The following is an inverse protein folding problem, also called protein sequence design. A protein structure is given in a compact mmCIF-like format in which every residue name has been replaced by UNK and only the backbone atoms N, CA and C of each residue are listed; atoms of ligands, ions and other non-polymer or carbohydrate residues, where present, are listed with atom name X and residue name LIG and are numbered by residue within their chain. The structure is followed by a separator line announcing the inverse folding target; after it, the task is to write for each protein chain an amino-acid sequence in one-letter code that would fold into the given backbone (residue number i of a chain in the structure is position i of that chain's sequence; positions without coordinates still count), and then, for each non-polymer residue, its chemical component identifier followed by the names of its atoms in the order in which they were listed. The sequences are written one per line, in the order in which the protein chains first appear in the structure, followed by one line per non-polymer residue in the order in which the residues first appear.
data_IF_683936530020
#
_entry.id   IF_683936530020
#
_cell.length_a   1.000
_cell.length_b   1.000
_cell.length_c   1.000
_cell.angle_alpha   90.00
_cell.angle_beta   90.00
_cell.angle_gamma   90.00
#
_symmetry.space_group_name_H-M   'P 1'
#
loop_
_entity.id
_entity.type
_entity.pdbx_description
1 polymer ?
#
# COMPACT_ATOMS: atom_id res chain seq x y z
N UNK A 1 -62.06 47.82 -42.14
CA UNK A 1 -62.38 46.92 -44.03
C UNK A 1 -61.37 46.19 -44.51
N UNK A 2 -60.93 45.51 -44.74
CA UNK A 2 -60.08 44.36 -45.87
C UNK A 2 -58.58 43.91 -44.83
N UNK A 3 -59.10 42.81 -44.65
CA UNK A 3 -57.97 41.68 -44.52
C UNK A 3 -56.69 42.26 -45.09
N UNK A 4 -55.72 41.43 -44.27
CA UNK A 4 -54.70 39.79 -44.79
C UNK A 4 -53.85 39.39 -43.82
N UNK A 5 -54.32 38.07 -43.32
CA UNK A 5 -53.56 37.12 -43.38
C UNK A 5 -51.70 37.11 -43.85
N UNK A 6 -51.09 36.13 -43.23
CA UNK A 6 -50.90 34.93 -42.70
C UNK A 6 -49.64 34.57 -42.65
N UNK A 7 -48.72 34.11 -41.18
CA UNK A 7 -48.11 32.74 -41.39
C UNK A 7 -47.21 32.93 -39.75
N UNK A 8 -48.08 31.60 -39.44
CA UNK A 8 -46.94 30.84 -38.45
C UNK A 8 -45.69 30.99 -37.96
N UNK A 9 -46.06 30.86 -36.42
CA UNK A 9 -44.85 30.88 -35.56
C UNK A 9 -44.79 29.71 -35.14
N UNK A 10 -43.87 28.59 -35.56
CA UNK A 10 -43.89 27.54 -34.76
C UNK A 10 -42.81 27.25 -33.34
N UNK A 11 -43.17 27.67 -32.17
CA UNK A 11 -42.05 27.37 -31.11
C UNK A 11 -41.88 25.63 -30.83
N UNK A 12 -40.43 25.47 -31.57
CA UNK A 12 -39.82 24.39 -31.33
C UNK A 12 -39.06 24.96 -29.93
N UNK A 13 -39.56 23.89 -28.19
CA UNK A 13 -38.91 23.79 -27.50
C UNK A 13 -37.76 22.56 -27.94
N UNK A 14 -36.72 22.59 -28.32
CA UNK A 14 -35.60 21.84 -28.16
C UNK A 14 -35.46 21.61 -26.54
N UNK A 15 -35.59 20.03 -26.49
CA UNK A 15 -35.31 18.54 -25.41
C UNK A 15 -33.91 18.85 -25.30
N UNK A 16 -33.12 19.08 -24.79
CA UNK A 16 -31.85 18.45 -24.93
C UNK A 16 -31.43 17.80 -23.83
N UNK A 17 -31.76 16.54 -23.95
CA UNK A 17 -31.49 15.25 -23.22
C UNK A 17 -29.72 15.32 -23.56
N UNK A 18 -28.81 15.40 -22.69
CA UNK A 18 -27.44 15.87 -22.64
C UNK A 18 -26.80 13.97 -22.00
N UNK A 19 -27.40 13.31 -22.95
CA UNK A 19 -26.83 11.63 -22.68
C UNK A 19 -24.92 12.43 -22.69
N UNK A 20 -23.95 12.51 -21.12
CA UNK A 20 -22.87 12.33 -21.15
C UNK A 20 -22.02 11.07 -21.72
N UNK A 21 -22.04 10.88 -22.84
CA UNK A 21 -21.13 9.68 -23.26
C UNK A 21 -19.78 10.17 -22.79
N UNK A 22 -19.68 9.35 -21.57
CA UNK A 22 -17.89 9.01 -20.87
C UNK A 22 -17.12 9.02 -22.25
N UNK A 23 -16.24 10.11 -22.40
CA UNK A 23 -15.50 10.09 -23.60
C UNK A 23 -13.91 9.63 -22.78
N UNK A 24 -14.13 8.44 -23.44
CA UNK A 24 -12.61 6.97 -22.95
C UNK A 24 -11.20 8.31 -23.09
N UNK A 25 -10.70 8.06 -21.87
CA UNK A 25 -9.97 8.89 -21.74
C UNK A 25 -8.46 8.32 -22.46
N UNK A 26 -8.27 8.67 -24.00
CA UNK A 26 -6.98 8.32 -24.60
C UNK A 26 -5.98 7.97 -23.56
N UNK A 27 -5.15 7.31 -23.33
CA UNK A 27 -4.18 6.94 -23.45
C UNK A 27 -2.72 8.15 -23.94
N UNK A 28 -2.16 9.53 -23.27
CA UNK A 28 -1.91 10.32 -23.72
C UNK A 28 -0.10 9.47 -24.02
N UNK A 29 0.30 8.59 -25.68
CA UNK A 29 0.91 8.30 -25.70
C UNK A 29 2.61 9.11 -25.87
N UNK A 30 1.88 10.29 -26.32
CA UNK A 30 2.65 11.18 -26.50
C UNK A 30 3.76 11.70 -25.38
N UNK A 31 2.95 12.01 -24.56
CA UNK A 31 3.43 12.51 -23.03
C UNK A 31 4.46 10.67 -22.23
N UNK A 32 4.03 9.80 -22.72
CA UNK A 32 4.65 8.60 -22.50
C UNK A 32 5.91 8.93 -23.15
N UNK A 33 6.12 8.44 -24.49
CA UNK A 33 7.25 8.50 -25.15
C UNK A 33 8.24 9.81 -25.39
N UNK A 34 7.99 10.90 -24.74
CA UNK A 34 8.76 12.34 -24.49
C UNK A 34 9.11 11.36 -23.45
N UNK A 35 9.00 10.80 -22.25
CA UNK A 35 9.43 10.63 -20.80
C UNK A 35 10.69 9.21 -20.98
N UNK A 36 9.36 8.24 -21.98
CA UNK A 36 10.75 6.93 -21.97
C UNK A 36 12.37 7.30 -22.79
N UNK A 37 11.91 8.36 -23.49
CA UNK A 37 13.20 9.22 -24.59
C UNK A 37 14.23 9.76 -23.50
N UNK A 38 13.24 10.68 -22.48
CA UNK A 38 13.97 11.65 -21.90
C UNK A 38 14.92 11.72 -20.51
N UNK A 39 13.84 10.50 -19.95
CA UNK A 39 14.51 9.71 -18.93
C UNK A 39 15.39 8.09 -18.67
N UNK A 40 15.09 7.68 -19.71
CA UNK A 40 15.38 6.33 -20.05
C UNK A 40 16.06 6.04 -21.45
N UNK A 41 16.06 6.53 -22.37
CA UNK A 41 16.40 6.34 -24.13
C UNK A 41 17.21 5.83 -23.77
N UNK A 42 18.81 6.45 -23.01
CA UNK A 42 20.31 5.74 -22.98
C UNK A 42 20.37 4.68 -21.84
N UNK A 43 19.38 3.93 -21.43
CA UNK A 43 19.79 2.44 -20.10
C UNK A 43 19.77 1.60 -21.35
N UNK A 44 21.18 0.42 -20.70
CA UNK A 44 20.15 -0.40 -21.65
C UNK A 44 21.38 -1.82 -20.58
N UNK A 45 21.07 -1.60 -18.76
CA UNK A 45 21.78 -2.46 -17.87
C UNK A 45 21.44 -2.22 -16.94
N UNK A 46 20.69 -2.70 -16.31
CA UNK A 46 20.95 -2.73 -14.70
C UNK A 46 21.19 -0.95 -14.02
N UNK A 47 22.89 -1.43 -14.65
CA UNK A 47 23.23 -0.51 -13.78
C UNK A 47 23.64 0.75 -14.77
N UNK A 48 23.58 1.02 -16.19
CA UNK A 48 23.42 2.26 -16.17
C UNK A 48 21.75 3.15 -16.44
N UNK A 49 20.77 2.01 -16.07
CA UNK A 49 19.61 2.70 -15.58
C UNK A 49 19.44 3.14 -14.42
N UNK A 50 20.05 2.28 -13.44
CA UNK A 50 20.07 3.05 -11.86
C UNK A 50 21.38 3.96 -12.05
N UNK A 51 22.24 4.24 -12.41
CA UNK A 51 22.71 5.38 -12.82
C UNK A 51 22.40 6.86 -13.04
N UNK A 52 21.39 6.67 -13.78
CA UNK A 52 20.45 8.03 -14.54
C UNK A 52 19.82 7.87 -13.53
N UNK A 53 18.69 6.85 -13.07
CA UNK A 53 17.52 7.11 -11.85
C UNK A 53 18.39 8.06 -11.15
N UNK A 54 19.48 7.71 -10.23
CA UNK A 54 20.08 8.52 -9.45
C UNK A 54 20.45 9.66 -9.20
N UNK A 55 20.81 9.95 -10.89
CA UNK A 55 20.32 11.97 -10.95
C UNK A 55 19.48 12.53 -10.74
N UNK A 56 17.95 11.93 -10.89
CA UNK A 56 17.01 12.63 -10.48
C UNK A 56 16.60 12.39 -8.97
N UNK A 57 17.61 11.92 -8.03
CA UNK A 57 16.92 12.22 -6.41
C UNK A 57 17.76 12.94 -5.42
N UNK A 58 16.68 13.53 -4.17
CA UNK A 58 17.57 14.00 -3.33
C UNK A 58 18.60 13.26 -2.64
N UNK A 59 18.36 12.31 -2.04
CA UNK A 59 19.30 12.02 -0.93
C UNK A 59 19.73 10.61 -1.48
N UNK A 60 20.12 10.08 -3.17
CA UNK A 60 20.48 9.36 -3.81
C UNK A 60 19.15 8.06 -3.85
N UNK A 61 19.69 7.11 -3.85
CA UNK A 61 18.82 5.73 -4.19
C UNK A 61 19.96 4.05 -3.98
N UNK A 62 19.35 3.10 -4.01
CA UNK A 62 19.81 1.83 -3.53
C UNK A 62 18.39 0.86 -4.30
N UNK A 63 19.37 0.04 -5.18
CA UNK A 63 18.67 -1.04 -5.68
C UNK A 63 18.85 -2.30 -6.01
N UNK A 64 18.04 -3.25 -5.36
CA UNK A 64 18.66 -4.50 -5.23
C UNK A 64 17.33 -5.51 -5.87
N UNK A 65 17.76 -6.75 -6.03
CA UNK A 65 17.10 -7.75 -6.97
C UNK A 65 17.53 -8.72 -6.24
N UNK A 66 16.24 -9.86 -5.84
CA UNK A 66 16.35 -11.30 -5.27
C UNK A 66 15.66 -12.04 -6.21
N UNK A 67 16.27 -12.97 -6.42
CA UNK A 67 15.89 -14.24 -7.08
C UNK A 67 15.20 -15.15 -5.85
N UNK A 68 14.57 -16.43 -6.69
CA UNK A 68 13.48 -17.30 -6.31
C UNK A 68 13.40 -18.06 -5.01
N UNK A 69 14.92 -17.97 -4.32
CA UNK A 69 15.55 -18.38 -3.23
C UNK A 69 16.05 -17.44 -1.88
N UNK A 70 15.35 -16.03 -2.41
CA UNK A 70 15.89 -14.71 -1.39
C UNK A 70 17.39 -14.66 -1.67
N UNK A 71 17.85 -14.97 -2.76
CA UNK A 71 19.59 -15.06 -2.86
C UNK A 71 19.35 -13.44 -3.51
N UNK A 72 19.96 -12.56 -3.06
CA UNK A 72 20.42 -10.79 -3.95
C UNK A 72 21.29 -11.34 -5.05
N UNK A 73 20.83 -10.88 -6.39
CA UNK A 73 21.43 -11.72 -7.41
C UNK A 73 22.09 -10.08 -8.39
N UNK A 74 21.22 -9.25 -7.61
CA UNK A 74 21.55 -7.43 -8.04
C UNK A 74 21.33 -6.53 -6.84
N UNK A 75 22.83 -5.37 -6.91
CA UNK A 75 22.78 -4.57 -5.60
C UNK A 75 23.59 -3.43 -6.24
N UNK A 76 23.08 -2.26 -6.04
CA UNK A 76 23.64 -1.11 -6.72
C UNK A 76 23.00 0.30 -6.05
N UNK A 77 23.89 0.62 -5.19
CA UNK A 77 23.73 1.76 -4.29
C UNK A 77 24.16 3.20 -4.77
N UNK A 78 24.16 4.57 -4.07
CA UNK A 78 24.67 5.81 -4.12
C UNK A 78 24.98 6.15 -3.36
N UNK A 79 24.76 7.55 -2.66
CA UNK A 79 24.46 7.76 -1.00
C UNK A 79 23.60 7.10 0.11
N UNK A 80 22.26 6.46 -0.32
CA UNK A 80 21.40 5.90 0.16
C UNK A 80 21.71 4.46 0.11
N UNK A 81 22.20 4.01 1.04
CA UNK A 81 22.50 2.41 1.10
C UNK A 81 21.76 1.39 1.09
N UNK A 82 22.09 0.48 0.89
CA UNK A 82 20.70 -0.57 1.87
C UNK A 82 20.41 -0.97 3.27
N UNK A 83 21.05 -0.56 4.05
CA UNK A 83 20.92 -0.16 5.49
C UNK A 83 20.90 1.25 5.62
N UNK A 84 20.17 2.02 5.38
CA UNK A 84 19.92 3.21 5.67
C UNK A 84 18.35 3.46 5.89
N UNK A 85 17.85 3.84 7.05
CA UNK A 85 16.63 4.33 7.47
C UNK A 85 15.98 5.32 6.98
N UNK A 86 14.78 5.20 6.27
CA UNK A 86 14.30 6.38 5.68
C UNK A 86 12.59 6.15 6.04
N UNK A 87 12.31 7.08 6.49
CA UNK A 87 10.67 6.84 6.04
C UNK A 87 9.86 6.28 4.63
N UNK A 88 9.12 5.21 4.54
CA UNK A 88 9.11 4.60 3.20
C UNK A 88 7.69 5.28 2.77
N UNK A 89 7.15 6.01 3.47
CA UNK A 89 6.03 6.48 3.10
C UNK A 89 4.61 4.76 3.24
N UNK A 90 3.65 5.33 2.14
CA UNK A 90 2.87 3.83 1.55
C UNK A 90 3.60 2.79 1.26
N UNK A 91 4.59 2.55 1.48
CA UNK A 91 5.28 0.90 1.75
C UNK A 91 5.25 0.45 2.63
N UNK A 92 4.94 1.34 3.89
CA UNK A 92 4.12 0.58 5.35
C UNK A 92 3.14 0.08 5.00
N UNK A 93 2.27 0.12 3.86
CA UNK A 93 0.65 -0.40 3.94
C UNK A 93 1.18 -2.38 3.87
N UNK A 94 2.04 -2.55 2.86
CA UNK A 94 2.29 -4.21 3.50
C UNK A 94 3.00 -4.76 4.33
N UNK A 95 3.38 -3.49 4.79
CA UNK A 95 4.35 -4.32 6.73
C UNK A 95 3.38 -4.08 7.96
N UNK A 96 2.09 -3.29 7.55
CA UNK A 96 0.70 -3.24 8.43
C UNK A 96 0.03 -4.79 8.21
N UNK A 97 0.11 -5.06 6.69
CA UNK A 97 -0.93 -6.04 6.37
C UNK A 97 -0.23 -7.21 6.42
N UNK A 98 1.26 -7.22 6.53
CA UNK A 98 2.17 -8.57 7.42
C UNK A 98 2.01 -8.51 8.52
N UNK A 99 2.30 -8.01 9.28
CA UNK A 99 1.81 -7.66 10.82
C UNK A 99 0.34 -8.51 11.08
N UNK A 100 -0.63 -7.83 10.53
CA UNK A 100 -2.52 -8.11 11.04
C UNK A 100 -2.18 -9.55 10.55
N UNK A 101 -1.60 -10.30 9.38
CA UNK A 101 -1.57 -11.86 8.93
C UNK A 101 -0.80 -12.62 10.01
N UNK A 102 0.70 -11.85 10.17
CA UNK A 102 0.90 -12.86 11.27
C UNK A 102 0.32 -12.49 12.88
N UNK A 103 -0.03 -11.52 13.58
CA UNK A 103 -0.62 -11.85 14.50
C UNK A 103 -1.75 -12.81 14.62
N UNK A 104 -2.89 -12.60 13.46
CA UNK A 104 -3.52 -14.14 13.38
C UNK A 104 -2.96 -15.20 12.95
N UNK A 105 -1.85 -15.73 12.38
CA UNK A 105 -1.17 -16.50 12.18
C UNK A 105 -0.59 -17.06 13.39
N UNK A 106 -0.01 -16.61 14.17
CA UNK A 106 0.78 -16.36 16.25
C UNK A 106 -0.86 -16.66 16.57
N UNK A 107 -1.66 -16.21 17.24
CA UNK A 107 -2.95 -16.74 17.34
C UNK A 107 -3.60 -17.49 17.03
N UNK A 108 -3.61 -18.34 16.08
CA UNK A 108 -3.35 -19.57 15.47
C UNK A 108 -3.17 -20.93 15.76
N UNK A 109 -1.52 -20.46 16.42
CA UNK A 109 -0.27 -21.20 16.75
C UNK A 109 0.10 -21.55 15.47
N UNK A 110 0.02 -20.77 14.42
CA UNK A 110 0.13 -21.58 13.09
C UNK A 110 1.90 -20.38 12.73
N UNK A 111 2.24 -19.56 13.43
CA UNK A 111 3.54 -18.85 13.05
C UNK A 111 4.35 -18.98 14.73
N UNK A 112 5.49 -18.95 14.04
CA UNK A 112 7.16 -19.12 15.06
C UNK A 112 7.62 -17.23 15.53
N UNK A 113 7.91 -17.59 16.40
CA UNK A 113 8.75 -16.65 17.21
C UNK A 113 8.12 -15.00 17.27
N UNK A 114 6.67 -15.32 17.77
CA UNK A 114 5.67 -14.55 18.01
C UNK A 114 5.93 -13.68 19.38
N UNK A 115 6.93 -13.65 20.50
CA UNK A 115 6.63 -13.28 21.83
C UNK A 115 5.95 -13.63 22.47
N UNK A 116 4.96 -12.21 23.14
CA UNK A 116 3.89 -12.72 23.77
C UNK A 116 2.05 -12.39 22.83
N UNK A 117 2.26 -12.70 21.69
CA UNK A 117 1.31 -12.93 20.58
C UNK A 117 1.20 -14.69 20.56
N UNK A 118 1.15 -15.12 21.56
CA UNK A 118 0.47 -16.44 21.93
C UNK A 118 -0.90 -16.77 20.91
N UNK A 119 -0.78 -18.41 21.02
CA UNK A 119 -2.68 -18.82 20.69
C UNK A 119 -2.94 -18.55 21.52
N UNK A 120 -4.50 -17.86 20.93
CA UNK A 120 -5.32 -17.52 21.60
C UNK A 120 -5.07 -15.98 22.51
N UNK A 121 -3.98 -15.33 22.33
CA UNK A 121 -4.14 -14.23 23.17
C UNK A 121 -4.46 -13.29 22.51
N UNK A 122 -4.76 -13.29 21.28
CA UNK A 122 -5.62 -11.99 20.42
C UNK A 122 -7.23 -12.35 20.42
N UNK A 123 -7.72 -12.50 21.52
CA UNK A 123 -8.91 -13.02 21.87
C UNK A 123 -9.99 -11.32 22.34
N UNK A 124 -9.30 -10.33 22.81
CA UNK A 124 -9.54 -9.45 23.84
C UNK A 124 -10.64 -8.47 23.46
N UNK A 125 -11.96 -8.62 24.16
CA UNK A 125 -13.35 -7.97 23.95
C UNK A 125 -13.87 -8.27 23.03
N UNK A 126 -13.98 -9.98 23.01
CA UNK A 126 -14.71 -10.42 21.74
C UNK A 126 -16.03 -11.53 22.12
N UNK A 127 -17.06 -10.74 21.60
CA UNK A 127 -18.62 -11.23 21.86
C UNK A 127 -18.08 -12.68 20.99
N UNK A 128 -17.43 -12.42 19.73
CA UNK A 128 -17.19 -14.08 18.48
C UNK A 128 -15.67 -14.32 18.62
N UNK A 129 -14.92 -14.57 19.29
CA UNK A 129 -13.78 -15.13 19.67
C UNK A 129 -12.15 -14.70 18.87
N UNK A 130 -11.21 -14.98 17.88
CA UNK A 130 -9.91 -14.23 18.08
C UNK A 130 -10.09 -13.56 16.87
N UNK A 131 -8.98 -12.99 16.81
CA UNK A 131 -9.19 -11.77 15.73
C UNK A 131 -8.47 -12.61 14.32
N UNK A 132 -9.28 -12.59 13.18
CA UNK A 132 -9.11 -13.10 11.92
C UNK A 132 -9.59 -11.97 10.82
N UNK A 133 -9.61 -12.16 9.30
CA UNK A 133 -9.79 -11.18 8.09
C UNK A 133 -11.43 -10.94 8.11
N UNK A 134 -12.21 -11.55 9.22
CA UNK A 134 -13.67 -11.59 9.29
C UNK A 134 -13.99 -10.84 10.34
N UNK A 135 -13.46 -10.49 11.23
CA UNK A 135 -13.73 -10.04 12.32
C UNK A 135 -13.98 -8.38 12.37
N UNK A 136 -15.20 -8.22 12.15
CA UNK A 136 -15.98 -6.80 12.42
C UNK A 136 -15.51 -5.55 13.32
N UNK A 137 -15.27 -3.99 13.15
CA UNK A 137 -14.90 -3.13 13.73
C UNK A 137 -16.98 -3.14 15.24
N UNK A 138 -17.80 -3.84 14.78
CA UNK A 138 -18.61 -3.77 15.71
C UNK A 138 -17.90 -4.80 16.69
N UNK A 139 -17.52 -6.07 16.53
CA UNK A 139 -17.08 -6.81 17.48
C UNK A 139 -15.24 -6.26 18.39
N UNK A 140 -14.97 -5.37 17.77
CA UNK A 140 -13.31 -5.30 18.16
C UNK A 140 -13.65 -3.90 18.70
N UNK A 141 -14.59 -2.44 17.61
CA UNK A 141 -14.04 -1.64 18.80
C UNK A 141 -15.23 -1.30 19.27
N UNK A 142 -16.70 -2.35 19.29
CA UNK A 142 -17.83 -1.83 19.72
C UNK A 142 -18.68 -0.93 18.70
N UNK A 143 -18.22 -0.64 17.76
CA UNK A 143 -19.16 0.31 16.90
C UNK A 143 -20.24 -0.07 16.45
N UNK A 144 -21.32 0.79 15.81
CA UNK A 144 -22.69 0.09 15.56
C UNK A 144 -23.08 0.77 14.10
N UNK A 145 -24.39 1.06 14.06
CA UNK A 145 -24.58 1.36 12.51
C UNK A 145 -23.78 0.83 11.36
N UNK A 146 -23.96 1.73 10.28
CA UNK A 146 -23.42 1.82 8.87
C UNK A 146 -21.78 1.04 8.87
N UNK A 147 -21.04 1.31 10.14
CA UNK A 147 -19.90 0.52 9.80
C UNK A 147 -19.42 -0.28 10.94
N UNK A 148 -20.80 -0.87 11.16
CA UNK A 148 -20.23 -1.82 12.74
C UNK A 148 -19.78 -2.95 11.60
N UNK A 149 -20.44 -3.88 10.26
CA UNK A 149 -20.11 -4.64 9.59
C UNK A 149 -18.46 -4.35 9.06
N UNK A 150 -17.85 -3.85 9.12
CA UNK A 150 -16.60 -3.38 8.60
C UNK A 150 -15.73 -4.22 9.00
N UNK A 151 -14.86 -5.44 7.77
CA UNK A 151 -14.02 -6.57 8.40
C UNK A 151 -12.87 -5.97 7.97
N UNK A 152 -11.81 -6.52 9.12
CA UNK A 152 -10.71 -6.74 8.63
C UNK A 152 -9.46 -6.46 7.33
N UNK A 153 -10.35 -7.22 6.95
CA UNK A 153 -10.54 -7.92 5.67
C UNK A 153 -10.57 -6.47 4.43
N UNK A 154 -11.70 -5.84 4.65
CA UNK A 154 -12.12 -4.54 3.92
C UNK A 154 -10.98 -3.50 4.60
N UNK A 155 -10.94 -3.10 5.67
CA UNK A 155 -9.81 -2.72 6.09
C UNK A 155 -8.49 -2.52 5.33
N UNK A 156 -7.86 -3.64 5.63
CA UNK A 156 -6.62 -4.08 4.60
C UNK A 156 -6.40 -3.97 2.92
N UNK A 157 -7.80 -3.85 2.36
CA UNK A 157 -8.12 -3.60 1.22
C UNK A 157 -8.68 -2.71 0.30
N UNK A 158 -8.59 -1.56 1.43
CA UNK A 158 -9.38 -0.46 1.28
C UNK A 158 -11.08 0.06 1.01
N UNK A 159 -11.95 -1.04 1.14
CA UNK A 159 -13.15 -1.19 0.87
C UNK A 159 -14.09 -0.96 1.84
N UNK A 160 -13.67 -0.63 2.98
CA UNK A 160 -14.09 -0.70 4.18
C UNK A 160 -15.43 0.87 3.79
N UNK A 161 -15.64 1.62 3.18
CA UNK A 161 -16.54 2.88 2.60
C UNK A 161 -15.58 3.99 4.05
N UNK A 162 -14.39 4.16 4.77
CA UNK A 162 -14.26 4.74 5.39
C UNK A 162 -13.32 6.02 4.77
N UNK A 163 -13.93 6.64 3.84
CA UNK A 163 -13.51 8.22 2.95
C UNK A 163 -12.80 9.03 3.72
N UNK A 164 -12.13 9.89 3.44
CA UNK A 164 -11.64 11.02 3.82
C UNK A 164 -12.61 11.83 3.49
N UNK A 165 -12.83 12.88 4.47
CA UNK A 165 -13.58 14.07 4.21
C UNK A 165 -13.32 14.77 3.45
N UNK A 166 -13.97 15.32 2.31
CA UNK A 166 -13.63 16.76 1.19
C UNK A 166 -14.01 15.83 0.04
N UNK A 167 -14.52 15.19 -0.04
CA UNK A 167 -15.21 14.67 -1.99
C UNK A 167 -14.28 13.94 -2.61
N UNK A 168 -13.27 13.77 -2.34
CA UNK A 168 -12.18 13.72 -4.04
C UNK A 168 -12.18 11.91 -3.31
N UNK A 169 -12.26 11.60 -2.01
CA UNK A 169 -11.66 10.07 -1.68
C UNK A 169 -10.20 10.04 -1.08
N UNK A 170 -9.54 10.78 -1.57
CA UNK A 170 -8.47 10.84 -0.81
C UNK A 170 -8.15 11.61 0.11
N UNK A 171 -6.94 11.08 1.33
CA UNK A 171 -6.69 11.85 2.41
C UNK A 171 -6.54 10.88 3.30
N UNK A 172 -6.69 12.04 4.91
CA UNK A 172 -6.45 11.08 5.99
C UNK A 172 -7.41 11.76 7.16
N UNK A 173 -7.34 11.50 8.41
CA UNK A 173 -8.07 12.33 9.24
C UNK A 173 -7.20 12.88 9.89
N UNK A 174 -6.92 14.47 10.28
CA UNK A 174 -5.88 15.06 10.91
C UNK A 174 -5.31 13.86 11.98
N UNK A 175 -6.53 13.65 12.92
CA UNK A 175 -6.14 12.87 13.91
C UNK A 175 -4.83 12.36 13.91
N UNK A 176 -4.62 11.42 12.71
CA UNK A 176 -4.02 10.28 12.86
C UNK A 176 -2.60 10.61 12.76
N UNK A 177 -1.97 11.75 12.33
CA UNK A 177 -0.62 12.57 12.04
C UNK A 177 -0.62 12.97 12.88
N UNK A 178 -1.27 13.45 14.45
CA UNK A 178 -0.96 14.38 15.80
C UNK A 178 -1.79 13.96 16.58
N UNK A 179 -1.55 12.46 16.80
CA UNK A 179 -1.63 12.12 18.07
C UNK A 179 -0.21 11.93 18.64
N UNK A 180 -0.13 12.62 20.19
CA UNK A 180 0.68 12.84 21.03
C UNK A 180 1.27 11.37 21.16
N UNK A 181 3.27 11.71 21.53
CA UNK A 181 3.92 10.36 21.53
C UNK A 181 3.54 9.83 22.71
N UNK A 182 3.18 8.46 22.75
CA UNK A 182 2.77 7.52 23.46
C UNK A 182 0.71 7.90 23.80
N UNK A 183 0.24 7.93 22.56
CA UNK A 183 -1.21 8.21 22.77
C UNK A 183 -1.84 7.21 23.95
N UNK A 184 -2.70 7.71 24.69
CA UNK A 184 -3.86 6.67 25.00
C UNK A 184 -4.57 5.96 24.60
N UNK A 185 -5.18 5.13 25.17
CA UNK A 185 -6.22 4.00 24.33
C UNK A 185 -7.66 4.76 24.34
N UNK A 186 -7.68 5.95 24.87
CA UNK A 186 -8.90 6.92 25.13
C UNK A 186 -8.78 7.92 23.65
N UNK A 187 -7.74 8.58 23.41
CA UNK A 187 -7.03 9.29 22.25
C UNK A 187 -6.92 8.18 20.84
N UNK A 188 -6.89 7.45 20.74
CA UNK A 188 -6.83 6.08 19.86
C UNK A 188 -7.91 6.44 19.21
N UNK A 189 -8.64 5.66 20.01
CA UNK A 189 -10.74 5.20 20.08
C UNK A 189 -11.17 6.72 19.49
N UNK A 190 -11.53 7.47 20.47
CA UNK A 190 -11.49 9.18 19.78
C UNK A 190 -11.04 9.09 18.37
N UNK A 191 -10.18 9.36 17.75
CA UNK A 191 -9.60 9.34 16.20
C UNK A 191 -9.86 8.41 15.30
N UNK A 192 -10.10 7.16 15.86
CA UNK A 192 -10.85 6.29 15.03
C UNK A 192 -12.62 6.30 14.95
N UNK A 193 -12.82 6.49 16.01
CA UNK A 193 -14.45 6.95 15.45
C UNK A 193 -15.02 8.17 15.13
N UNK A 194 -13.99 9.55 15.11
CA UNK A 194 -13.98 10.51 14.37
C UNK A 194 -13.79 10.17 12.50
N UNK A 195 -12.64 9.11 12.34
CA UNK A 195 -13.16 9.04 10.99
C UNK A 195 -14.30 8.34 10.38
N UNK A 196 -14.79 7.03 11.60
CA UNK A 196 -15.71 6.80 10.83
C UNK A 196 -17.12 7.83 11.73
N UNK A 197 -17.47 8.72 12.08
CA UNK A 197 -18.20 9.84 12.09
C UNK A 197 -18.43 10.89 10.82
N UNK A 198 -17.20 10.84 10.48
CA UNK A 198 -16.83 11.49 8.92
C UNK A 198 -16.96 11.03 7.84
N UNK A 199 -17.18 9.45 7.83
CA UNK A 199 -17.46 8.70 6.71
C UNK A 199 -18.54 8.97 6.11
N UNK A 200 -18.49 8.55 4.93
CA UNK A 200 -20.08 9.15 4.22
C UNK A 200 -19.95 7.31 2.99
N UNK A 201 -18.60 6.81 2.89
CA UNK A 201 -19.08 5.58 2.20
C UNK A 201 -19.85 4.37 2.61
N UNK A 202 -20.00 3.29 1.54
CA UNK A 202 -21.07 1.82 1.63
C UNK A 202 -19.79 1.17 1.63
N UNK A 203 -19.54 0.40 3.24
CA UNK A 203 -18.91 -0.73 3.02
C UNK A 203 -18.98 -1.65 2.02
N UNK A 204 -17.85 -2.44 1.30
CA UNK A 204 -17.87 -2.68 -0.04
C UNK A 204 -18.10 -2.45 -1.19
N UNK A 205 -18.63 -1.27 -1.22
CA UNK A 205 -19.42 -0.73 -2.54
C UNK A 205 -18.24 -0.09 -3.34
N UNK A 206 -17.34 0.48 -2.78
CA UNK A 206 -15.81 0.77 -3.34
C UNK A 206 -14.72 0.96 -3.11
N UNK A 207 -13.87 0.73 -3.75
CA UNK A 207 -12.42 0.98 -3.06
C UNK A 207 -11.75 2.40 -3.27
N UNK A 208 -11.04 2.78 -2.23
CA UNK A 208 -10.62 4.42 -2.23
C UNK A 208 -9.62 4.46 -1.58
N UNK A 209 -8.47 4.49 -2.38
CA UNK A 209 -7.06 4.85 -1.35
C UNK A 209 -6.98 6.43 -0.84
N UNK A 210 -6.83 5.72 0.69
CA UNK A 210 -6.48 6.67 1.89
C UNK A 210 -6.19 6.11 3.08
N UNK A 211 -5.76 7.01 3.98
CA UNK A 211 -4.90 6.73 5.37
C UNK A 211 -5.74 5.81 6.56
N UNK A 212 -7.18 5.69 6.17
CA UNK A 212 -8.26 5.90 7.08
C UNK A 212 -8.66 4.60 7.41
N UNK A 213 -8.50 3.67 6.48
CA UNK A 213 -8.94 2.37 6.71
C UNK A 213 -7.28 1.57 7.51
N UNK A 214 -6.10 2.17 7.11
CA UNK A 214 -4.80 0.94 7.90
C UNK A 214 -4.58 1.80 9.39
N UNK A 215 -5.56 2.47 9.79
CA UNK A 215 -5.69 3.17 11.22
C UNK A 215 -6.50 2.85 12.06
N UNK A 216 -7.47 2.48 11.54
CA UNK A 216 -8.39 1.40 11.77
C UNK A 216 -8.29 0.06 12.29
N UNK A 217 -7.26 -0.21 10.93
CA UNK A 217 -6.87 -2.00 10.90
C UNK A 217 -5.63 -1.78 12.43
N UNK A 218 -5.15 -1.03 12.59
CA UNK A 218 -4.06 -1.21 13.69
C UNK A 218 -4.73 -1.34 15.10
N UNK A 219 -5.74 -0.68 15.08
CA UNK A 219 -6.67 0.17 15.97
C UNK A 219 -7.32 -1.39 16.54
N UNK A 220 -7.53 -2.14 15.69
CA UNK A 220 -8.13 -3.36 15.62
C UNK A 220 -7.56 -4.43 16.38
N UNK A 221 -6.04 -4.65 15.73
CA UNK A 221 -5.22 -5.22 16.25
C UNK A 221 -4.88 -5.13 17.33
N UNK A 222 -4.74 -3.81 17.97
CA UNK A 222 -3.98 -3.49 19.58
C UNK A 222 -5.48 -3.76 20.74
N UNK A 223 -6.48 -3.35 20.21
CA UNK A 223 -7.78 -3.93 21.28
C UNK A 223 -7.67 -5.32 21.12
N UNK A 224 -7.79 -6.12 20.13
CA UNK A 224 -7.96 -7.37 20.08
C UNK A 224 -6.90 -8.28 21.18
N UNK A 225 -5.26 -8.07 20.47
CA UNK A 225 -4.56 -8.24 21.35
C UNK A 225 -3.98 -7.93 22.96
N UNK A 226 -4.88 -6.61 22.81
CA UNK A 226 -4.33 -6.37 24.26
C UNK A 226 -2.95 -6.05 24.50
N UNK A 227 -2.24 -5.29 23.24
CA UNK A 227 -1.04 -4.71 22.89
C UNK A 227 -1.57 -3.57 22.13
N UNK A 228 0.20 -2.51 22.55
CA UNK A 228 -0.02 -1.41 21.63
C UNK A 228 0.76 -2.13 20.19
N UNK A 229 0.64 -0.88 19.31
CA UNK A 229 1.15 -1.22 17.98
C UNK A 229 2.72 -1.82 17.97
N UNK A 230 3.01 -0.65 18.39
CA UNK A 230 4.53 -0.68 18.83
C UNK A 230 5.04 -2.27 19.49
N UNK A 231 4.44 -2.66 20.75
CA UNK A 231 4.65 -4.27 21.05
C UNK A 231 4.15 -4.90 20.15
N UNK A 232 2.93 -5.04 19.27
CA UNK A 232 2.76 -5.83 17.83
C UNK A 232 4.04 -6.06 17.17
N UNK A 233 4.36 -5.11 16.49
CA UNK A 233 5.53 -4.88 15.64
C UNK A 233 6.20 -5.22 15.95
N UNK A 234 7.34 -4.70 16.92
CA UNK A 234 8.17 -5.22 17.50
C UNK A 234 8.08 -6.58 18.06
N UNK A 235 7.31 -7.52 18.21
CA UNK A 235 7.32 -8.85 18.98
C UNK A 235 7.01 -9.90 17.78
N UNK A 236 6.12 -9.03 16.37
CA UNK A 236 5.94 -9.73 15.04
C UNK A 236 6.77 -9.43 14.76
N UNK A 237 7.82 -8.32 13.86
CA UNK A 237 8.07 -8.16 12.98
C UNK A 237 9.81 -7.94 13.21
N UNK A 238 10.18 -7.00 13.81
CA UNK A 238 11.50 -6.49 14.48
C UNK A 238 12.04 -7.62 14.73
N UNK A 239 12.12 -8.10 16.20
CA UNK A 239 12.85 -9.27 16.99
C UNK A 239 12.58 -10.20 16.43
N UNK A 240 11.81 -10.88 15.49
CA UNK A 240 12.20 -12.03 14.74
C UNK A 240 12.90 -12.43 13.34
N UNK A 241 13.03 -11.17 12.67
CA UNK A 241 13.84 -10.54 12.09
C UNK A 241 14.96 -9.76 12.16
N UNK A 242 15.52 -9.54 13.06
CA UNK A 242 16.69 -9.34 13.84
C UNK A 242 16.81 -7.33 13.33
N UNK A 243 15.64 -6.53 12.85
CA UNK A 243 15.81 -5.29 12.39
C UNK A 243 16.66 -4.59 13.92
N UNK A 244 16.67 -3.47 13.74
CA UNK A 244 17.58 -2.16 14.92
C UNK A 244 15.42 -1.66 15.21
N UNK A 245 15.46 -2.11 16.40
CA UNK A 245 13.98 -1.34 17.00
C UNK A 245 14.48 0.34 17.46
N UNK A 246 15.88 0.90 17.01
CA UNK A 246 15.86 2.31 17.63
C UNK A 246 15.24 3.18 16.29
N UNK A 247 15.86 2.20 15.16
CA UNK A 247 15.53 2.47 13.51
C UNK A 247 14.32 2.16 12.96
N UNK A 248 14.01 1.37 12.85
CA UNK A 248 12.65 0.84 12.45
C UNK A 248 11.35 1.24 13.27
N UNK A 249 11.28 2.68 13.19
CA UNK A 249 9.76 2.54 13.87
C UNK A 249 8.52 3.55 13.58
N UNK A 250 7.70 3.75 14.32
CA UNK A 250 6.53 4.46 13.67
C UNK A 250 6.51 5.81 13.82
N UNK A 251 5.92 6.64 12.76
CA UNK A 251 5.50 8.20 13.38
C UNK A 251 4.73 8.46 12.80
N UNK A 252 3.68 9.29 13.61
CA UNK A 252 2.61 10.01 13.17
C UNK A 252 2.85 10.80 12.00
N UNK A 253 3.64 11.43 11.89
CA UNK A 253 4.11 12.73 11.29
C UNK A 253 5.35 13.18 11.16
N UNK A 254 6.25 11.95 9.56
CA UNK A 254 7.28 11.64 9.44
C UNK A 254 7.90 13.30 8.29
N UNK A 255 7.20 14.18 8.13
CA UNK A 255 7.25 15.29 7.40
C UNK A 255 8.10 16.23 8.26
N UNK A 256 7.53 16.88 9.52
CA UNK A 256 7.86 18.08 10.16
C UNK A 256 9.27 17.54 11.37
N UNK A 257 9.45 16.35 11.37
CA UNK A 257 10.55 15.57 12.27
C UNK A 257 9.63 15.78 13.89
N UNK A 258 8.78 16.55 13.77
CA UNK A 258 8.22 16.20 15.44
C UNK A 258 7.79 14.80 16.10
N UNK A 259 8.13 14.74 17.02
CA UNK A 259 7.68 12.96 17.86
C UNK A 259 6.28 13.28 18.04
N UNK A 260 5.88 12.33 16.96
CA UNK A 260 4.46 11.81 17.48
C UNK A 260 3.87 10.46 17.22
N UNK A 261 3.14 9.78 17.52
CA UNK A 261 2.56 8.49 17.99
C UNK A 261 2.14 7.72 16.28
N UNK A 262 2.52 6.80 16.23
CA UNK A 262 2.72 5.60 14.80
C UNK A 262 1.47 4.99 14.70
N UNK A 263 1.16 4.46 15.63
CA UNK A 263 0.43 3.79 16.26
C UNK A 263 -1.00 4.02 15.44
N UNK A 264 -1.72 4.75 14.70
CA UNK A 264 -2.36 4.62 13.74
C UNK A 264 -2.10 5.03 11.94
N UNK A 265 -1.08 5.12 11.92
CA UNK A 265 0.25 5.52 10.82
C UNK A 265 0.12 4.48 10.05
N UNK A 266 -0.51 3.42 10.09
CA UNK A 266 0.15 2.10 9.32
C UNK A 266 0.17 2.23 7.76
N UNK A 267 -0.64 3.18 7.17
CA UNK A 267 -0.42 3.61 5.34
C UNK A 267 0.76 3.90 5.31
N UNK A 268 1.71 4.90 6.17
CA UNK A 268 2.60 5.87 5.81
C UNK A 268 3.83 6.00 6.76
N UNK A 269 3.55 5.56 8.11
CA UNK A 269 4.48 5.69 9.19
C UNK A 269 5.71 5.32 9.30
N UNK A 270 5.65 3.90 8.49
CA UNK A 270 7.28 3.59 9.08
C UNK A 270 8.54 4.10 8.01
N UNK A 271 9.28 4.24 9.57
CA UNK A 271 10.99 4.05 8.53
C UNK A 271 11.59 2.80 8.86
N UNK A 272 11.90 2.29 7.81
CA UNK A 272 12.75 0.97 7.78
C UNK A 272 13.87 1.20 6.78
N UNK A 273 15.06 0.06 6.62
CA UNK A 273 15.90 -0.23 5.65
C UNK A 273 15.76 -0.82 4.86
N UNK A 274 16.03 -0.61 3.35
CA UNK A 274 15.77 -1.49 2.59
C UNK A 274 16.25 -2.78 2.47
N UNK A 275 17.12 -3.35 2.83
CA UNK A 275 17.79 -4.80 3.45
C UNK A 275 16.90 -5.31 3.86
N UNK A 276 16.39 -5.03 5.51
CA UNK A 276 15.08 -5.28 6.55
C UNK A 276 14.25 -5.35 5.93
N UNK A 277 13.38 -4.42 4.93
CA UNK A 277 12.15 -4.76 4.19
C UNK A 277 12.28 -6.35 3.06
N UNK A 278 13.43 -6.02 2.57
CA UNK A 278 13.79 -7.14 1.62
C UNK A 278 13.67 -8.65 1.74
N UNK A 279 13.91 -8.90 3.37
CA UNK A 279 13.55 -10.37 4.09
C UNK A 279 12.30 -10.16 4.71
N UNK A 280 11.87 -9.06 4.99
CA UNK A 280 10.32 -9.40 5.17
C UNK A 280 9.73 -9.88 3.81
N UNK A 281 9.60 -9.02 2.87
CA UNK A 281 9.46 -9.36 1.57
C UNK A 281 9.82 -10.75 0.85
N UNK A 282 10.26 -11.76 1.62
CA UNK A 282 10.99 -12.67 0.92
C UNK A 282 9.92 -13.67 1.38
N UNK A 283 9.26 -13.48 2.50
CA UNK A 283 7.64 -14.38 3.37
C UNK A 283 7.14 -14.76 2.10
N UNK A 284 6.45 -13.12 1.09
CA UNK A 284 5.95 -13.46 0.59
C UNK A 284 5.94 -14.00 -1.08
N UNK A 285 7.60 -14.45 -1.17
CA UNK A 285 7.74 -14.94 -2.48
C UNK A 285 8.14 -16.52 -2.17
N UNK A 286 8.47 -16.52 -0.68
CA UNK A 286 8.72 -18.48 -0.67
C UNK A 286 7.90 -19.06 0.33
N UNK A 287 6.27 -18.33 0.00
CA UNK A 287 4.98 -18.77 0.42
C UNK A 287 5.51 -19.24 2.64
N UNK A 288 6.25 -18.16 2.93
CA UNK A 288 6.06 -18.31 4.26
C UNK A 288 7.65 -18.17 4.93
N UNK A 289 8.68 -18.16 4.29
CA UNK A 289 9.72 -17.94 5.07
C UNK A 289 10.37 -16.30 4.15
N UNK A 290 10.90 -15.75 5.68
CA UNK A 290 11.63 -14.28 6.17
C UNK A 290 12.89 -15.02 6.07
N UNK A 291 13.65 -13.86 5.82
CA UNK A 291 15.22 -13.82 5.75
C UNK A 291 15.19 -12.62 7.29
N UNK A 292 16.42 -13.39 8.25
CA UNK A 292 16.75 -11.90 9.21
C UNK A 292 17.32 -10.95 8.74
N UNK A 293 17.94 -10.51 9.70
CA UNK A 293 19.13 -9.24 8.64
C UNK A 293 20.66 -10.01 9.01
N UNK A 294 20.37 -11.64 9.25
CA UNK A 294 22.08 -11.73 9.06
C UNK A 294 22.15 -13.09 7.76
N UNK A 295 20.73 -12.75 7.49
CA UNK A 295 20.57 -13.59 5.96
C UNK A 295 19.99 -15.19 5.70
N UNK A 296 19.54 -15.26 7.68
CA UNK A 296 19.49 -16.58 7.71
C UNK A 296 17.79 -16.57 7.72
N UNK A 297 17.36 -17.71 7.34
CA UNK A 297 15.93 -18.58 6.88
C UNK A 297 15.21 -18.51 8.35
N UNK A 298 13.68 -17.20 8.49
CA UNK A 298 12.99 -17.82 9.38
C UNK A 298 11.51 -17.79 8.76
N UNK A 299 11.59 -19.72 8.98
CA UNK A 299 10.51 -20.74 8.99
C UNK A 299 9.71 -20.48 9.63
N UNK A 300 8.24 -20.54 9.01
CA UNK A 300 7.12 -20.30 9.32
C UNK A 300 7.45 -18.92 10.05
N UNK A 301 7.09 -17.47 8.83
CA UNK A 301 7.04 -16.57 9.69
C UNK A 301 6.03 -16.40 8.87
N UNK A 302 5.11 -16.74 8.10
CA UNK A 302 3.44 -16.61 7.95
C UNK A 302 3.04 -17.94 7.20
N UNK A 303 1.80 -18.66 7.30
CA UNK A 303 1.70 -19.52 6.51
C UNK A 303 1.46 -19.11 5.04
N UNK A 304 1.26 -20.01 4.03
CA UNK A 304 1.19 -20.35 3.08
C UNK A 304 -0.28 -19.64 2.69
N UNK A 305 -1.33 -19.84 3.53
CA UNK A 305 -2.53 -18.77 3.29
C UNK A 305 -2.93 -17.50 3.38
N UNK A 306 -1.93 -16.95 4.52
CA UNK A 306 -1.70 -15.61 4.70
C UNK A 306 -1.29 -15.15 3.27
N UNK A 307 0.22 -15.51 3.01
CA UNK A 307 0.83 -14.90 1.52
C UNK A 307 -0.46 -15.13 0.70
N UNK A 308 -0.86 -16.01 0.69
CA UNK A 308 -2.01 -16.43 -0.68
C UNK A 308 -3.16 -14.86 -0.58
N UNK A 309 -3.30 -14.62 0.51
CA UNK A 309 -4.48 -13.65 1.28
C UNK A 309 -3.78 -12.14 0.92
N UNK A 310 -2.53 -12.09 1.28
CA UNK A 310 -2.26 -10.79 0.95
C UNK A 310 -2.21 -10.32 -0.59
N UNK A 311 -1.83 -11.11 -1.59
CA UNK A 311 -1.42 -11.51 -2.54
C UNK A 311 -2.97 -11.30 -3.56
N UNK A 312 -4.14 -11.71 -3.41
CA UNK A 312 -5.27 -12.13 -3.98
C UNK A 312 -5.92 -11.15 -4.06
N UNK A 313 -6.73 -10.38 -4.83
CA UNK A 313 -7.23 -10.12 -5.45
C UNK A 313 -8.64 -9.86 -3.99
N UNK A 314 -8.65 -8.65 -3.78
CA UNK A 314 -9.41 -8.18 -2.18
C UNK A 314 -10.79 -7.48 -2.68
N UNK A 315 -10.95 -7.07 -3.65
CA UNK A 315 -11.77 -5.98 -4.19
C UNK A 315 -13.49 -6.87 -4.02
N UNK A 316 -13.51 -7.83 -3.84
CA UNK A 316 -14.77 -8.69 -3.48
C UNK A 316 -16.10 -7.82 -4.33
N UNK A 317 -15.81 -7.62 -5.89
CA UNK A 317 -17.02 -6.86 -5.85
C UNK A 317 -17.28 -5.60 -6.15
N UNK A 318 -16.13 -4.41 -5.19
CA UNK A 318 -16.14 -3.04 -4.96
C UNK A 318 -15.40 -2.70 -6.50
N UNK A 319 -15.94 -1.08 -6.68
CA UNK A 319 -15.94 -0.37 -7.93
C UNK A 319 -14.64 0.46 -7.55
N UNK A 320 -13.33 0.45 -8.25
CA UNK A 320 -12.91 1.85 -8.29
C UNK A 320 -13.24 3.07 -8.11
N UNK A 321 -13.37 3.86 -6.28
CA UNK A 321 -14.02 4.90 -6.34
C UNK A 321 -13.23 6.17 -6.64
N UNK A 322 -11.79 5.92 -5.79
CA UNK A 322 -10.61 6.53 -5.99
C UNK A 322 -8.97 5.63 -5.68
N UNK A 323 -8.24 5.57 -6.71
CA UNK A 323 -7.12 5.39 -7.12
C UNK A 323 -6.13 6.63 -7.50
N UNK A 324 -5.07 6.56 -6.98
CA UNK A 324 -4.13 7.40 -6.93
C UNK A 324 -3.38 7.21 -8.94
N UNK A 325 -3.73 6.31 -9.35
CA UNK A 325 -3.34 5.29 -10.83
C UNK A 325 -4.23 5.89 -11.52
N UNK A 326 -5.22 5.81 -10.95
CA UNK A 326 -6.66 6.23 -12.45
C UNK A 326 -5.89 7.72 -12.89
N UNK A 327 -5.70 8.63 -12.81
CA UNK A 327 -4.84 9.34 -13.67
C UNK A 327 -3.83 9.37 -14.22
N UNK A 328 -3.13 8.23 -14.55
CA UNK A 328 -2.06 7.24 -15.76
C UNK A 328 -2.86 6.41 -16.40
N UNK A 329 -4.41 6.01 -16.25
CA UNK A 329 -5.25 5.23 -16.94
C UNK A 329 -5.21 3.63 -16.33
N UNK A 330 -4.60 4.02 -15.43
CA UNK A 330 -4.09 2.25 -14.56
C UNK A 330 -5.61 1.99 -13.89
N UNK A 331 -5.88 0.86 -14.34
CA UNK A 331 -7.21 0.00 -13.28
C UNK A 331 -6.83 -1.11 -12.33
N UNK A 332 -5.81 -0.94 -11.53
CA UNK A 332 -5.07 -1.84 -10.78
C UNK A 332 -5.95 -2.06 -9.57
N UNK A 333 -6.08 -3.37 -9.53
CA UNK A 333 -6.78 -3.86 -8.30
C UNK A 333 -5.46 -4.01 -6.54
N UNK A 334 -6.33 -4.34 -6.09
CA UNK A 334 -5.84 -4.41 -4.87
C UNK A 334 -5.92 -6.14 -3.48
N UNK A 335 -4.85 -5.33 -3.28
CA UNK A 335 -4.51 -7.04 -2.60
C UNK A 335 -5.01 -6.67 -0.55
N UNK A 336 -4.39 -7.14 0.39
CA UNK A 336 -3.91 -6.45 1.36
C UNK A 336 -2.50 -5.97 1.61
N UNK A 337 -2.98 -4.45 1.70
CA UNK A 337 -1.69 -3.10 1.84
C UNK A 337 -0.93 -3.33 0.69
N UNK A 338 -1.28 -4.25 -0.01
CA UNK A 338 -0.42 -3.66 -1.67
C UNK A 338 -1.43 -3.83 -2.94
N UNK A 339 -0.72 -3.07 -4.13
CA UNK A 339 -1.27 -3.02 -5.22
C UNK A 339 -0.88 -4.07 -6.00
N UNK A 340 -2.01 -4.86 -7.11
CA UNK A 340 -1.98 -5.93 -8.18
C UNK A 340 -1.98 -4.91 -9.44
N UNK A 341 -0.48 -4.82 -9.73
CA UNK A 341 -0.30 -4.34 -11.57
C UNK A 341 -0.13 -5.85 -12.23
N UNK A 342 -1.31 -5.50 -13.41
CA UNK A 342 -1.20 -6.73 -14.31
C UNK A 342 -1.59 -5.57 -15.75
N UNK A 343 -1.61 -6.47 -17.06
CA UNK A 343 -2.28 -5.86 -18.00
C UNK A 343 -3.98 -6.03 -18.46
N UNK A 344 -4.60 -6.98 -17.74
CA UNK A 344 -5.43 -7.20 -17.89
C UNK A 344 -6.55 -6.87 -16.05
N UNK A 345 -7.03 -6.04 -16.12
CA UNK A 345 -7.23 -5.21 -14.73
C UNK A 345 -8.66 -6.05 -13.73
N UNK A 346 -9.26 -6.44 -15.20
CA UNK A 346 -10.99 -6.56 -14.90
C UNK A 346 -11.19 -8.13 -14.87
N UNK A 347 -10.31 -8.73 -15.24
CA UNK A 347 -10.37 -10.45 -15.38
C UNK A 347 -9.36 -10.87 -14.07
N UNK A 348 -9.37 -11.21 -13.01
CA UNK A 348 -8.62 -11.77 -11.90
C UNK A 348 -7.47 -12.17 -12.85
N UNK A 349 -8.12 -13.77 -13.07
CA UNK A 349 -7.24 -14.80 -13.30
C UNK A 349 -6.68 -14.45 -14.98
N UNK A 350 -6.92 -13.41 -15.61
CA UNK A 350 -5.72 -12.59 -16.58
C UNK A 350 -4.97 -11.83 -16.18
N UNK A 351 -5.22 -10.91 -15.10
CA UNK A 351 -4.63 -10.04 -13.94
C UNK A 351 -3.22 -10.96 -13.31
N UNK A 352 -3.69 -12.27 -12.73
CA UNK A 352 -2.68 -13.46 -12.58
C UNK A 352 -1.79 -13.55 -13.41
N UNK A 353 -1.67 -13.90 -14.68
CA UNK A 353 -0.91 -14.48 -15.33
C UNK A 353 0.97 -13.35 -15.78
N UNK A 354 0.56 -12.44 -15.44
CA UNK A 354 1.57 -11.08 -15.47
C UNK A 354 1.53 -9.94 -14.31
N UNK A 355 1.32 -10.44 -12.80
CA UNK A 355 0.93 -9.92 -11.74
C UNK A 355 1.88 -9.96 -11.44
N UNK A 356 2.42 -8.37 -10.94
CA UNK A 356 3.18 -7.46 -10.39
C UNK A 356 2.70 -7.18 -9.18
N UNK A 357 2.88 -7.72 -7.44
CA UNK A 357 2.29 -7.05 -6.64
C UNK A 357 3.21 -6.01 -6.06
N UNK A 358 3.08 -4.67 -5.57
CA UNK A 358 4.12 -3.52 -5.17
C UNK A 358 3.24 -2.85 -3.74
N UNK A 359 3.65 -2.33 -3.21
CA UNK A 359 3.40 -1.07 -2.45
C UNK A 359 4.25 0.39 -2.18
N UNK A 360 3.86 0.85 -3.34
CA UNK A 360 4.97 2.21 -3.50
C UNK A 360 4.46 3.60 -2.81
N UNK A 361 5.45 3.88 -2.17
CA UNK A 361 5.51 4.89 -1.10
C UNK A 361 6.08 6.56 -2.27
N UNK A 362 4.94 7.08 -1.80
CA UNK A 362 4.96 8.53 -2.24
C UNK A 362 6.13 9.35 -2.72
N UNK A 363 7.33 9.47 -1.68
CA UNK A 363 8.63 9.55 -2.16
C UNK A 363 9.24 8.67 -2.48
N UNK A 364 9.21 7.84 -2.96
CA UNK A 364 9.12 6.72 -4.71
C UNK A 364 10.15 5.65 -3.66
N UNK A 365 10.03 5.32 -2.81
CA UNK A 365 10.17 3.74 -1.97
C UNK A 365 9.35 2.41 -3.06
N UNK A 366 9.69 1.82 -3.66
CA UNK A 366 8.91 1.15 -4.30
C UNK A 366 9.60 -0.63 -4.13
N UNK A 367 8.92 -1.47 -3.43
CA UNK A 367 9.12 -2.59 -3.57
C UNK A 367 8.24 -3.58 -4.17
N UNK A 368 9.03 -4.91 -5.11
CA UNK A 368 7.78 -5.53 -5.78
C UNK A 368 7.89 -6.68 -5.58
N UNK A 369 7.08 -7.44 -5.89
CA UNK A 369 7.23 -9.30 -6.41
C UNK A 369 6.86 -9.38 -7.51
N UNK A 370 7.21 -10.33 -8.11
CA UNK A 370 6.87 -11.40 -9.29
C UNK A 370 7.07 -12.52 -8.84
N UNK A 371 5.81 -12.88 -8.33
CA UNK A 371 5.39 -14.94 -8.27
C UNK A 371 5.59 -15.37 -9.67
N UNK A 372 5.20 -15.20 -10.71
CA UNK A 372 5.17 -15.85 -12.22
C UNK A 372 6.56 -16.30 -12.53
N UNK A 373 7.32 -14.64 -12.26
CA UNK A 373 8.80 -15.28 -12.18
C UNK A 373 9.57 -15.31 -11.15
N UNK A 374 8.99 -15.51 -10.02
CA UNK A 374 9.84 -16.05 -8.75
C UNK A 374 10.63 -15.03 -8.55
N UNK A 375 11.03 -13.65 -8.61
CA UNK A 375 11.58 -12.60 -7.87
C UNK A 375 11.18 -11.63 -7.40
N UNK A 376 11.95 -10.73 -6.64
CA UNK A 376 11.50 -9.30 -5.65
C UNK A 376 12.68 -8.43 -5.64
N UNK A 377 12.19 -7.60 -5.86
CA UNK A 377 13.17 -6.61 -6.38
C UNK A 377 12.78 -4.92 -5.08
N UNK A 378 13.74 -4.21 -4.82
CA UNK A 378 13.40 -2.94 -4.28
C UNK A 378 14.05 -1.74 -4.53
N UNK A 379 13.45 -0.86 -4.89
CA UNK A 379 13.98 0.63 -5.40
C UNK A 379 14.18 1.77 -4.37
N UNK A 380 14.74 2.03 -3.44
CA UNK A 380 14.82 2.92 -2.12
C UNK A 380 15.07 3.78 -2.35
N UNK A 381 14.62 5.03 -2.42
CA UNK A 381 14.42 6.63 -2.47
C UNK A 381 13.54 6.90 -1.51
N UNK A 382 13.90 8.49 -1.18
CA UNK A 382 13.59 9.35 -0.42
C UNK A 382 13.13 10.41 -0.68
N UNK A 383 12.98 10.90 -1.75
CA UNK A 383 12.70 12.27 -2.31
C UNK A 383 11.44 13.30 -2.15
N UNK A 384 11.71 14.17 -1.62
CA UNK A 384 11.31 15.30 -0.61
C UNK A 384 10.64 16.30 -1.49
N UNK A 385 11.13 16.16 -2.92
CA UNK A 385 11.21 17.18 -3.85
C UNK A 385 12.22 18.51 -4.20
N UNK A 386 13.28 18.37 -3.61
CA UNK A 386 14.36 19.24 -3.93
C UNK A 386 14.77 19.14 -5.18
N UNK A 387 15.21 18.27 -6.04
CA UNK A 387 16.13 18.14 -7.15
C UNK A 387 14.60 18.00 -8.20
N UNK A 388 13.09 17.65 -8.18
CA UNK A 388 12.15 17.23 -8.93
C UNK A 388 11.41 18.80 -9.90
N UNK A 389 12.58 19.80 -9.56
CA UNK A 389 12.30 21.12 -10.46
C UNK A 389 12.29 21.02 -11.67
N UNK A 390 12.82 19.57 -12.23
CA UNK A 390 13.33 19.38 -13.47
C UNK A 390 12.51 17.70 -14.24
N UNK A 391 11.48 17.31 -13.15
CA UNK A 391 10.69 16.54 -13.48
C UNK A 391 9.33 16.74 -13.06
N UNK A 392 8.63 16.76 -14.42
CA UNK A 392 7.33 16.65 -14.26
C UNK A 392 6.63 15.72 -13.59
N UNK A 393 7.11 14.79 -12.60
CA UNK A 393 6.46 13.67 -12.13
C UNK A 393 6.77 13.76 -10.90
N UNK A 394 5.53 12.89 -10.03
CA UNK A 394 5.62 12.57 -8.55
C UNK A 394 7.02 11.36 -8.40
N UNK A 395 7.66 11.75 -7.40
CA UNK A 395 8.26 10.57 -6.99
C UNK A 395 8.52 8.89 -7.36
N UNK A 396 6.88 8.72 -7.19
CA UNK A 396 6.36 7.48 -6.95
C UNK A 396 6.27 7.22 -8.67
N UNK A 397 5.78 8.08 -9.31
CA UNK A 397 5.56 7.79 -10.90
C UNK A 397 7.13 7.45 -11.28
N UNK A 398 8.13 8.42 -11.35
CA UNK A 398 9.58 8.15 -11.62
C UNK A 398 9.91 6.76 -11.32
N UNK A 399 9.80 6.15 -10.04
CA UNK A 399 10.64 4.65 -9.37
C UNK A 399 9.50 4.00 -10.20
N UNK A 400 8.06 4.11 -10.17
CA UNK A 400 7.00 3.01 -11.35
C UNK A 400 8.05 2.62 -12.59
N UNK A 401 8.13 3.82 -13.06
CA UNK A 401 8.47 3.85 -14.84
C UNK A 401 9.93 3.38 -14.81
N UNK A 402 11.14 4.05 -13.88
CA UNK A 402 12.31 3.07 -13.74
C UNK A 402 12.12 1.53 -13.60
N UNK A 403 11.02 0.82 -12.61
CA UNK A 403 10.49 -0.63 -12.51
C UNK A 403 10.43 -1.58 -13.70
N UNK A 404 9.27 -0.45 -14.59
CA UNK A 404 8.98 -0.55 -15.79
C UNK A 404 10.21 -1.01 -16.73
N UNK A 405 11.28 -0.06 -17.03
CA UNK A 405 12.30 -0.40 -17.94
C UNK A 405 13.21 -1.13 -17.45
N UNK A 406 13.38 -1.72 -15.94
CA UNK A 406 14.91 -2.48 -15.54
C UNK A 406 13.72 -3.78 -15.62
N UNK A 407 12.67 -4.34 -15.53
CA UNK A 407 11.81 -5.52 -15.57
C UNK A 407 12.45 -6.80 -16.95
N UNK A 408 12.10 -6.03 -17.83
CA UNK A 408 12.99 -6.76 -19.28
C UNK A 408 14.63 -7.31 -18.70
N UNK A 409 15.20 -6.11 -17.98
CA UNK A 409 16.39 -6.70 -17.80
C UNK A 409 16.58 -7.92 -17.03
N UNK A 410 16.07 -7.78 -15.65
CA UNK A 410 16.07 -8.88 -14.73
C UNK A 410 15.73 -10.22 -15.08
N UNK A 411 14.76 -9.96 -15.84
CA UNK A 411 14.04 -11.06 -16.62
C UNK A 411 15.36 -11.94 -17.25
N UNK A 412 15.84 -10.88 -18.63
CA UNK A 412 17.14 -11.78 -18.99
C UNK A 412 18.32 -11.99 -17.96
N UNK A 413 18.38 -11.32 -17.11
CA UNK A 413 19.14 -11.75 -16.19
C UNK A 413 19.12 -13.34 -14.78
N UNK A 414 17.59 -13.57 -15.05
CA UNK A 414 17.23 -14.40 -14.31
C UNK A 414 17.18 -15.92 -15.25
N UNK A 415 16.81 -15.42 -16.54
CA UNK A 415 16.59 -16.63 -17.49
C UNK A 415 15.11 -16.72 -17.67
N UNK A 416 13.71 -15.95 -16.85
CA UNK A 416 12.88 -16.40 -17.36
C UNK A 416 12.02 -15.09 -17.38
#
# INVERSE_FOLDING_TARGET
MKHNRLSVFAFFVIVFFSVQCQKSVETNKEARSILFAGILGSCYSLDSCFDQYVKTTDEGASFQVYDQNGTRIYARQSVLDYNTYKPIASGSKWVTAITAMRAIDCNAGSASNCGTVTAGSCNNGAVGGAITLSRTTAQVLGWTGTYANVTLRQLLAFTSGLNAGGGNGSGQASCISTLPLGATDTQKNNCVNDIRDQSTGTPGALYQYNSNHMAVAQRMLEVACNKTWDTLFAQLIVTPLGWDASQAVWRGNFRTGEDTDGSLSGAYGLSISPAHYAGMLNALLTNGIAKDSSGTNVNTFLTSNSVTEILADQYNGARIGYSQFSAFGYRWQYGLGNWRFCTVTDVPSECDKDLISHSIGINGFFPWLDKNRSYMAILAVNNLGRKNGLNLLPPSSTSLFFAETVRPLIHTQIGR
#
